data_IF_480139150036
#
_entry.id   IF_480139150036
#
_cell.length_a   1.000
_cell.length_b   1.000
_cell.length_c   1.000
_cell.angle_alpha   90.00
_cell.angle_beta   90.00
_cell.angle_gamma   90.00
#
_symmetry.space_group_name_H-M   'P 1'
#
loop_
_entity.id
_entity.type
_entity.pdbx_description
1 polymer ?
#
# COMPACT_ATOMS: atom_id res chain seq x y z
N UNK A 1 -6.53 -12.93 12.35
CA UNK A 1 -5.52 -12.48 13.76
C UNK A 1 -6.21 -11.21 14.15
N UNK A 2 -6.61 -11.59 15.19
CA UNK A 2 -7.11 -10.47 16.44
C UNK A 2 -6.16 -9.33 16.69
N UNK A 3 -5.80 -8.47 17.48
CA UNK A 3 -5.29 -7.29 17.86
C UNK A 3 -3.95 -7.82 18.45
N UNK A 4 -3.83 -8.68 19.74
CA UNK A 4 -2.49 -9.55 20.05
C UNK A 4 -1.71 -9.93 19.02
N UNK A 5 -2.68 -11.20 18.33
CA UNK A 5 -1.39 -11.52 17.17
C UNK A 5 -1.75 -10.52 15.70
N UNK A 6 -2.03 -9.40 15.59
CA UNK A 6 -1.83 -8.46 14.68
C UNK A 6 -0.07 -7.47 15.24
N UNK A 7 -0.33 -7.52 16.95
CA UNK A 7 0.93 -6.56 17.19
C UNK A 7 1.74 -7.26 17.24
N UNK A 8 1.72 -8.39 18.10
CA UNK A 8 3.04 -9.78 17.59
C UNK A 8 3.45 -9.48 16.21
N UNK A 9 3.15 -9.68 15.38
CA UNK A 9 3.36 -9.68 13.63
C UNK A 9 4.41 -8.43 13.53
N UNK A 10 3.63 -7.26 14.21
CA UNK A 10 4.25 -5.89 13.81
C UNK A 10 5.54 -5.35 14.98
N UNK A 11 5.38 -6.38 15.94
CA UNK A 11 6.61 -6.16 16.69
C UNK A 11 6.09 -4.82 17.49
N UNK A 12 5.49 -4.86 17.96
CA UNK A 12 4.81 -3.97 18.74
C UNK A 12 3.95 -3.98 20.24
N UNK A 13 3.96 -3.18 20.81
CA UNK A 13 3.21 -3.39 22.36
C UNK A 13 2.29 -2.58 22.13
N UNK A 14 2.12 -1.64 21.93
CA UNK A 14 1.08 -0.26 21.69
C UNK A 14 1.04 -0.01 20.33
N UNK A 15 -0.01 0.55 20.02
CA UNK A 15 -0.17 1.33 18.11
C UNK A 15 0.96 2.61 18.50
N UNK A 16 1.33 3.26 19.31
CA UNK A 16 2.31 4.30 19.28
C UNK A 16 3.93 3.61 19.31
N UNK A 17 4.11 2.49 19.57
CA UNK A 17 5.22 1.77 18.63
C UNK A 17 5.34 1.76 17.43
N UNK A 18 4.17 2.02 16.81
CA UNK A 18 4.42 2.04 14.88
C UNK A 18 5.23 3.16 14.50
N UNK A 19 6.44 2.84 14.63
CA UNK A 19 7.56 4.15 14.37
C UNK A 19 8.89 3.77 13.10
N UNK A 20 8.50 2.25 12.45
CA UNK A 20 9.56 2.14 11.77
C UNK A 20 8.64 1.27 10.33
N UNK A 21 9.59 1.71 9.34
CA UNK A 21 9.41 1.05 8.18
C UNK A 21 8.57 -0.14 7.94
N UNK A 22 9.61 -1.33 8.79
CA UNK A 22 9.18 -2.55 9.03
C UNK A 22 7.70 -2.88 9.26
N UNK A 23 7.61 -1.68 10.35
CA UNK A 23 6.14 -2.16 11.00
C UNK A 23 4.75 -1.91 9.41
N UNK A 24 5.17 -0.90 8.89
CA UNK A 24 4.46 -0.38 8.01
C UNK A 24 4.13 -1.48 6.79
N UNK A 25 5.40 -2.19 6.49
CA UNK A 25 5.58 -3.36 5.48
C UNK A 25 4.99 -4.21 5.76
N UNK A 26 5.64 -4.91 6.96
CA UNK A 26 4.89 -6.49 7.97
C UNK A 26 3.44 -6.23 7.93
N UNK A 27 2.46 -4.97 7.94
CA UNK A 27 1.01 -5.18 8.06
C UNK A 27 0.89 -5.26 6.29
N UNK A 28 1.39 -4.62 5.25
CA UNK A 28 1.03 -4.35 4.15
C UNK A 28 1.38 -5.37 3.70
N UNK A 29 2.21 -6.10 3.84
CA UNK A 29 2.77 -7.44 3.23
C UNK A 29 2.67 -8.72 3.51
N UNK A 30 1.52 -8.58 5.06
CA UNK A 30 1.00 -9.69 5.32
C UNK A 30 -0.79 -9.83 4.62
N UNK A 31 -0.27 -11.23 3.59
CA UNK A 31 -1.44 -12.13 3.43
C UNK A 31 -2.35 -12.61 3.96
N UNK A 32 -2.49 -12.76 6.02
CA UNK A 32 -3.21 -13.07 6.47
C UNK A 32 -4.38 -12.86 6.73
N UNK A 33 -5.31 -13.19 6.93
CA UNK A 33 -6.84 -12.14 7.53
C UNK A 33 -6.58 -11.41 8.98
N UNK A 34 -6.52 -9.88 8.72
CA UNK A 34 -6.94 -9.51 9.76
C UNK A 34 -7.93 -9.03 10.36
N UNK A 35 -8.83 -9.32 11.81
CA UNK A 35 -9.90 -8.56 11.85
C UNK A 35 -9.97 -6.72 11.77
N UNK A 36 -10.94 -6.52 10.76
CA UNK A 36 -11.15 -4.86 11.02
C UNK A 36 -11.06 -4.55 12.43
N UNK A 37 -11.57 -4.93 13.21
CA UNK A 37 -11.69 -4.13 14.75
C UNK A 37 -10.15 -3.96 15.28
N UNK A 38 -9.24 -4.96 14.77
CA UNK A 38 -7.63 -4.76 15.33
C UNK A 38 -7.06 -3.85 14.65
N UNK A 39 -7.56 -3.71 13.06
CA UNK A 39 -6.88 -2.39 12.26
C UNK A 39 -7.23 -0.75 12.83
N UNK A 40 -8.85 -1.02 12.91
CA UNK A 40 -9.19 0.19 13.81
C UNK A 40 -8.42 0.21 15.06
N UNK A 41 -7.89 -0.46 15.94
CA UNK A 41 -7.84 0.13 17.24
C UNK A 41 -5.89 0.42 16.98
N UNK A 42 -5.15 -0.29 15.94
CA UNK A 42 -4.15 0.13 15.40
C UNK A 42 -3.89 1.47 15.20
N UNK A 43 -4.67 1.81 14.26
CA UNK A 43 -5.01 3.22 13.56
C UNK A 43 -5.40 4.17 14.57
N UNK A 44 -6.29 3.96 15.47
CA UNK A 44 -6.62 5.13 16.81
C UNK A 44 -5.53 5.18 17.28
N UNK A 45 -4.35 4.64 17.71
CA UNK A 45 -2.83 4.74 18.27
C UNK A 45 -1.75 4.77 17.50
N UNK A 46 -2.07 4.66 16.63
CA UNK A 46 -0.91 5.13 15.38
C UNK A 46 -0.98 6.91 15.53
N UNK A 47 0.38 7.68 15.67
CA UNK A 47 0.54 9.26 15.26
C UNK A 47 0.34 9.31 13.95
N UNK A 48 -0.44 9.57 13.27
CA UNK A 48 -1.10 10.08 12.09
C UNK A 48 -0.22 10.76 11.11
N UNK A 49 0.80 11.77 11.80
CA UNK A 49 2.38 12.25 10.45
C UNK A 49 3.61 11.01 10.84
N UNK A 50 3.58 10.44 12.06
CA UNK A 50 4.17 9.21 11.30
C UNK A 50 3.49 8.11 10.84
N UNK A 51 2.46 7.67 10.53
CA UNK A 51 1.93 7.20 9.85
C UNK A 51 2.04 7.84 8.09
N UNK A 52 1.73 8.77 7.78
CA UNK A 52 1.72 9.41 6.59
C UNK A 52 3.70 9.52 6.45
N UNK A 53 3.95 9.59 6.96
CA UNK A 53 6.05 9.75 6.48
C UNK A 53 6.68 7.99 6.44
N UNK A 54 5.43 7.31 7.01
CA UNK A 54 5.89 5.75 6.68
C UNK A 54 5.46 4.91 5.40
N UNK A 55 4.02 5.61 5.16
CA UNK A 55 3.27 5.64 4.08
C UNK A 55 3.93 6.19 2.47
N UNK A 56 4.18 7.24 3.19
CA UNK A 56 4.70 8.12 1.49
C UNK A 56 6.57 7.16 1.41
N UNK A 57 7.06 6.99 2.36
CA UNK A 57 8.43 5.39 2.02
C UNK A 57 8.16 5.05 1.83
N UNK A 58 7.48 3.74 1.80
CA UNK A 58 7.06 2.42 1.46
C UNK A 58 6.70 2.67 -0.02
N UNK A 59 5.74 3.49 -0.14
CA UNK A 59 5.61 4.12 -1.66
C UNK A 59 6.68 4.58 -2.62
N UNK A 60 7.83 4.89 -2.02
CA UNK A 60 8.35 5.66 -2.85
C UNK A 60 9.41 4.19 -2.73
N UNK A 61 9.92 3.31 -2.06
CA UNK A 61 10.76 1.96 -2.36
C UNK A 61 9.73 1.05 -3.55
N UNK A 62 8.54 1.00 -3.43
CA UNK A 62 7.48 0.17 -3.89
C UNK A 62 7.80 0.82 -5.58
N UNK A 63 7.41 1.73 -5.77
CA UNK A 63 6.90 2.81 -6.86
C UNK A 63 8.91 2.81 -7.83
N UNK A 64 9.78 2.13 -7.36
CA UNK A 64 11.01 2.55 -7.77
C UNK A 64 11.53 1.14 -8.18
N UNK A 65 10.58 -0.04 -8.12
CA UNK A 65 10.83 -1.36 -8.43
C UNK A 65 9.56 -1.31 -9.71
N UNK A 66 8.83 -0.32 -9.66
CA UNK A 66 7.98 -0.43 -11.19
C UNK A 66 8.47 -0.65 -12.18
N UNK A 67 8.38 -1.77 -13.59
CA UNK A 67 9.14 -1.84 -14.55
C UNK A 67 8.40 -0.41 -15.44
N UNK A 68 9.84 0.04 -15.86
CA UNK A 68 9.48 1.43 -16.25
C UNK A 68 8.74 1.53 -17.62
N UNK A 69 7.82 0.85 -18.30
CA UNK A 69 6.88 0.43 -19.14
C UNK A 69 5.35 0.76 -18.61
N UNK A 70 5.05 0.33 -17.20
CA UNK A 70 4.51 0.12 -16.88
C UNK A 70 3.64 1.36 -16.11
N UNK A 71 2.95 2.65 -17.23
CA UNK A 71 3.01 3.69 -16.31
C UNK A 71 1.23 3.73 -15.82
N UNK A 72 0.38 2.67 -16.07
CA UNK A 72 -0.92 2.68 -15.24
C UNK A 72 -0.73 2.18 -14.27
N UNK A 73 -0.02 1.44 -13.68
CA UNK A 73 0.11 0.94 -12.34
C UNK A 73 0.91 1.47 -11.64
N UNK A 74 2.01 2.20 -12.15
CA UNK A 74 2.79 3.50 -11.26
C UNK A 74 1.99 4.68 -10.76
N UNK A 75 0.76 5.28 -11.41
CA UNK A 75 -0.31 5.84 -11.74
C UNK A 75 -1.09 5.48 -10.12
N UNK A 76 -1.66 4.31 -10.55
CA UNK A 76 -2.35 3.88 -9.55
C UNK A 76 -1.70 3.97 -8.06
N UNK A 77 -0.65 3.13 -7.96
CA UNK A 77 -0.03 3.30 -6.61
C UNK A 77 -0.04 4.83 -6.43
N UNK A 78 -0.05 5.47 -6.68
CA UNK A 78 0.84 6.63 -6.83
C UNK A 78 -0.06 7.74 -6.29
N UNK A 79 -1.84 7.14 -6.65
CA UNK A 79 -3.02 7.28 -6.42
C UNK A 79 -3.52 6.60 -4.92
N UNK A 80 -3.16 5.80 -4.87
CA UNK A 80 -3.10 4.95 -3.51
C UNK A 80 -2.84 5.51 -2.14
N UNK A 81 -1.39 5.78 -2.67
CA UNK A 81 -0.58 6.68 -1.73
C UNK A 81 -1.33 7.73 -1.26
N UNK A 82 -1.90 8.53 -2.06
CA UNK A 82 -2.50 10.42 -2.38
C UNK A 82 -3.77 9.78 -1.23
N UNK A 83 -4.64 8.96 -1.29
CA UNK A 83 -5.83 8.53 -0.78
C UNK A 83 -5.49 8.17 0.91
N UNK A 84 -4.28 7.62 1.28
CA UNK A 84 -3.75 7.04 2.51
C UNK A 84 -3.32 8.08 2.80
N UNK A 85 -2.55 9.08 2.16
CA UNK A 85 -1.93 10.51 3.13
C UNK A 85 -2.70 11.35 3.60
N UNK A 86 -3.64 11.13 2.39
CA UNK A 86 -5.12 12.30 3.08
C UNK A 86 -5.98 11.87 3.46
N UNK A 87 -6.14 10.76 3.93
CA UNK A 87 -7.17 9.99 4.54
C UNK A 87 -6.60 10.27 6.56
N UNK A 88 -5.01 9.88 6.51
CA UNK A 88 -3.75 10.01 7.67
C UNK A 88 -4.21 11.58 8.52
N UNK A 89 -4.13 12.33 6.72
CA UNK A 89 -4.19 13.92 7.38
C UNK A 89 -5.77 14.58 8.21
N UNK A 90 -6.81 13.69 7.23
CA UNK A 90 -8.33 13.84 7.87
C UNK A 90 -8.34 13.08 8.73
N UNK A 91 -8.13 11.98 9.46
CA UNK A 91 -8.33 12.14 11.02
C UNK A 91 -7.10 12.72 11.87
N UNK A 92 -6.16 13.15 11.38
CA UNK A 92 -5.89 14.59 12.09
C UNK A 92 -6.31 15.44 12.41
N UNK A 93 -7.06 16.07 11.92
CA UNK A 93 -8.46 17.30 11.16
C UNK A 93 -9.70 16.93 12.37
N UNK A 94 -9.56 15.83 13.19
CA UNK A 94 -10.72 14.91 13.36
C UNK A 94 -12.42 14.84 12.44
N UNK A 95 -11.75 14.77 11.27
CA UNK A 95 -12.85 14.16 10.25
C UNK A 95 -13.56 13.30 10.90
N UNK A 96 -15.16 13.72 10.37
CA UNK A 96 -15.80 13.02 10.98
C UNK A 96 -15.67 11.33 9.82
N UNK A 97 -15.72 10.04 10.57
CA UNK A 97 -14.93 8.47 9.91
C UNK A 97 -14.18 8.29 9.59
N UNK A 98 -13.18 10.01 9.22
CA UNK A 98 -11.77 9.81 8.75
C UNK A 98 -10.91 8.31 9.03
N UNK A 99 -11.03 7.63 10.48
CA UNK A 99 -10.39 7.00 10.74
C UNK A 99 -10.79 5.54 10.46
N UNK A 100 -12.13 5.35 10.34
CA UNK A 100 -12.97 4.40 9.91
C UNK A 100 -12.31 4.13 8.33
N UNK A 101 -12.14 5.15 7.59
CA UNK A 101 -12.17 5.20 5.98
C UNK A 101 -10.98 4.68 5.81
N UNK A 102 -9.70 5.48 6.83
CA UNK A 102 -8.46 4.84 6.62
C UNK A 102 -8.21 3.38 7.00
N UNK A 103 -8.71 3.01 8.00
CA UNK A 103 -8.85 1.39 8.39
C UNK A 103 -9.56 0.37 7.12
N UNK A 104 -10.76 0.90 6.65
CA UNK A 104 -10.82 0.54 5.10
C UNK A 104 -9.99 0.29 3.97
N UNK A 105 -9.58 1.30 3.75
CA UNK A 105 -8.84 1.26 2.57
C UNK A 105 -7.22 0.96 2.61
N UNK A 106 -6.54 0.95 3.94
CA UNK A 106 -5.48 0.31 4.30
C UNK A 106 -5.45 -0.98 3.97
N UNK A 107 -6.23 -1.56 4.49
CA UNK A 107 -6.79 -3.15 4.80
C UNK A 107 -7.26 -3.72 3.28
N UNK A 108 -8.03 -2.76 2.57
CA UNK A 108 -7.73 -2.81 1.20
C UNK A 108 -6.75 -3.10 0.34
N UNK A 109 -6.07 -2.22 0.58
CA UNK A 109 -4.33 -2.13 -0.35
C UNK A 109 -4.05 -3.44 -0.29
N UNK A 110 -3.70 -3.30 1.30
CA UNK A 110 -3.11 -4.84 1.64
C UNK A 110 -3.63 -6.06 1.40
N UNK A 111 -4.44 -6.33 0.91
CA UNK A 111 -5.49 -7.51 0.24
C UNK A 111 -5.49 -7.42 -1.08
N UNK A 112 -5.25 -6.43 -1.80
CA UNK A 112 -4.92 -6.17 -3.14
C UNK A 112 -3.66 -6.38 -3.74
N UNK A 113 -2.62 -5.78 -3.05
CA UNK A 113 -1.59 -5.65 -3.33
C UNK A 113 -0.68 -7.23 -2.61
N UNK A 114 -1.04 -7.73 -1.73
CA UNK A 114 -0.22 -9.11 -1.55
C UNK A 114 -0.82 -10.08 -1.74
N UNK A 115 -2.45 -10.10 -2.17
CA UNK A 115 -2.52 -11.33 -2.23
C UNK A 115 -3.93 -11.61 -3.70
N UNK A 116 -5.02 -10.16 -3.50
CA UNK A 116 -5.83 -10.28 -4.64
C UNK A 116 -5.90 -9.91 -6.05
N UNK A 117 -4.61 -9.30 -6.06
CA UNK A 117 -4.28 -8.40 -7.52
C UNK A 117 -4.10 -9.35 -8.54
N UNK A 118 -4.04 -9.72 -9.79
CA UNK A 118 -3.24 -10.69 -10.61
C UNK A 118 -2.54 -9.99 -11.77
N UNK A 119 -1.03 -10.27 -11.36
CA UNK A 119 -0.28 -9.89 -12.73
C UNK A 119 0.42 -10.86 -13.63
N UNK A 120 0.38 -10.74 -14.93
CA UNK A 120 1.10 -11.82 -15.50
C UNK A 120 2.71 -11.93 -15.42
N UNK A 121 3.47 -12.47 -15.11
CA UNK A 121 4.95 -12.27 -15.15
C UNK A 121 5.24 -13.69 -16.37
N UNK A 122 6.27 -13.16 -17.59
CA UNK A 122 6.36 -14.31 -18.19
C UNK A 122 7.73 -13.73 -18.80
N UNK A 123 8.20 -15.53 -18.01
CA UNK A 123 9.95 -15.09 -18.65
C UNK A 123 10.02 -15.48 -20.01
N UNK A 124 11.02 -14.32 -20.75
CA UNK A 124 11.39 -14.24 -21.87
C UNK A 124 12.32 -15.25 -22.85
N UNK A 125 13.11 -15.94 -21.26
CA UNK A 125 13.97 -17.27 -21.85
C UNK A 125 13.52 -18.30 -22.21
N UNK A 126 12.18 -18.86 -21.02
CA UNK A 126 11.53 -19.89 -20.69
C UNK A 126 10.31 -20.14 -21.57
N UNK A 127 9.50 -18.71 -21.76
CA UNK A 127 7.93 -18.54 -22.00
C UNK A 127 7.50 -19.02 -20.84
N UNK A 128 7.88 -19.59 -19.55
CA UNK A 128 7.23 -19.75 -18.43
C UNK A 128 6.35 -18.22 -18.36
N UNK A 129 4.90 -18.30 -18.34
CA UNK A 129 4.49 -17.65 -17.22
C UNK A 129 3.28 -17.86 -16.05
N UNK A 130 3.82 -17.14 -15.37
CA UNK A 130 3.12 -17.35 -13.78
C UNK A 130 2.20 -16.01 -13.44
N UNK A 131 0.89 -16.11 -12.97
CA UNK A 131 0.43 -15.16 -12.60
C UNK A 131 0.54 -14.76 -11.12
N UNK A 132 0.48 -13.30 -10.49
CA UNK A 132 1.28 -13.35 -9.21
C UNK A 132 0.51 -12.20 -8.93
N UNK A 133 0.23 -11.45 -7.33
CA UNK A 133 0.13 -10.48 -6.82
C UNK A 133 0.98 -9.42 -7.22
N UNK A 134 0.67 -7.87 -7.24
CA UNK A 134 1.23 -7.02 -7.05
C UNK A 134 2.31 -6.61 -6.66
N UNK A 135 2.53 -7.20 -5.34
CA UNK A 135 3.68 -7.12 -4.17
C UNK A 135 4.57 -8.41 -4.58
N UNK A 136 4.69 -9.61 -5.30
CA UNK A 136 5.50 -10.25 -5.84
C UNK A 136 5.98 -10.63 -7.59
N UNK A 137 5.18 -9.60 -8.18
CA UNK A 137 5.64 -9.30 -9.27
C UNK A 137 7.00 -8.34 -9.48
N UNK A 138 6.73 -6.73 -8.17
CA UNK A 138 7.49 -6.32 -7.87
C UNK A 138 8.60 -6.78 -7.33
N UNK A 139 8.68 -7.73 -6.28
CA UNK A 139 9.78 -8.12 -6.47
C UNK A 139 10.54 -9.28 -6.95
N UNK A 140 9.91 -9.90 -7.89
CA UNK A 140 10.35 -10.36 -9.05
C UNK A 140 11.18 -8.91 -9.94
N UNK A 141 10.62 -8.25 -10.30
CA UNK A 141 11.23 -7.08 -11.21
C UNK A 141 12.71 -6.51 -10.48
N UNK A 142 12.62 -6.58 -9.04
CA UNK A 142 13.80 -6.23 -8.27
C UNK A 142 14.53 -7.45 -8.56
N UNK A 143 14.36 -8.61 -8.34
CA UNK A 143 15.56 -9.82 -8.39
C UNK A 143 15.96 -9.58 -9.83
N UNK A 144 15.53 -9.14 -11.40
CA UNK A 144 16.16 -9.43 -11.98
C UNK A 144 17.23 -8.70 -12.33
N UNK A 145 17.32 -7.56 -11.73
CA UNK A 145 18.26 -6.28 -11.36
C UNK A 145 19.65 -6.92 -11.36
N UNK A 146 19.25 -8.13 -10.57
CA UNK A 146 20.64 -8.51 -9.78
C UNK A 146 21.12 -10.21 -10.62
N UNK A 147 19.65 -10.77 -11.14
CA UNK A 147 19.99 -12.29 -11.29
C UNK A 147 19.95 -12.67 -12.56
N UNK A 148 19.77 -11.71 -13.70
CA UNK A 148 20.12 -11.73 -15.26
C UNK A 148 19.03 -12.32 -15.95
N UNK A 149 17.72 -12.81 -15.14
CA UNK A 149 16.67 -13.03 -15.58
C UNK A 149 15.76 -12.36 -16.41
N UNK A 150 15.11 -12.20 -17.39
CA UNK A 150 14.41 -10.88 -17.91
C UNK A 150 12.86 -11.36 -17.90
N UNK A 151 12.11 -10.58 -17.43
CA UNK A 151 10.44 -10.93 -17.09
C UNK A 151 9.73 -10.11 -18.43
N UNK A 152 8.62 -10.08 -19.13
CA UNK A 152 7.55 -9.17 -19.30
C UNK A 152 6.45 -9.16 -18.54
N UNK A 153 6.32 -7.85 -18.19
CA UNK A 153 4.72 -7.74 -17.14
C UNK A 153 4.06 -7.57 -17.81
N UNK A 154 2.40 -7.60 -17.42
CA UNK A 154 0.98 -7.45 -17.60
C UNK A 154 0.05 -7.33 -16.58
N UNK A 155 -0.12 -5.82 -16.13
CA UNK A 155 -0.43 -5.39 -14.89
C UNK A 155 -1.99 -5.00 -15.20
N UNK A 156 -2.83 -5.29 -16.33
CA UNK A 156 -4.13 -5.10 -16.76
C UNK A 156 -4.77 -5.75 -15.28
N UNK A 157 -4.86 -6.93 -15.04
CA UNK A 157 -5.65 -7.91 -14.16
C UNK A 157 -5.44 -6.97 -12.75
N UNK A 158 -4.79 -5.82 -12.72
CA UNK A 158 -4.78 -5.63 -11.40
C UNK A 158 -4.88 -3.93 -11.22
N UNK A 159 -5.64 -3.50 -12.32
CA UNK A 159 -6.34 -2.03 -12.82
C UNK A 159 -7.62 -1.72 -12.42
N UNK A 160 -7.82 -2.59 -11.83
CA UNK A 160 -9.43 -2.81 -11.36
C UNK A 160 -9.82 -1.71 -9.43
N UNK A 161 -8.59 -1.55 -9.11
CA UNK A 161 -8.55 -1.32 -7.57
C UNK A 161 -9.61 -0.23 -7.45
N UNK A 162 -10.88 -0.14 -6.74
CA UNK A 162 -11.46 1.50 -6.87
C UNK A 162 -11.20 1.77 -5.88
N UNK A 163 -10.76 3.12 -5.80
CA UNK A 163 -10.52 4.54 -5.32
C UNK A 163 -11.33 4.32 -4.11
N UNK A 164 -11.10 4.48 -2.38
CA UNK A 164 -12.03 5.64 -1.57
C UNK A 164 -12.30 7.17 -2.14
N UNK A 165 -13.23 7.62 -2.23
CA UNK A 165 -13.93 8.46 -2.44
C UNK A 165 -12.91 9.81 -1.74
N UNK A 166 -11.73 10.25 -2.05
CA UNK A 166 -11.25 11.20 -1.66
C UNK A 166 -12.28 13.07 -1.55
N UNK A 167 -12.58 13.39 -0.73
CA UNK A 167 -13.73 14.40 -0.45
C UNK A 167 -12.18 15.51 -0.38
N UNK A 168 -11.52 15.20 -1.54
CA UNK A 168 -10.72 16.57 -1.95
C UNK A 168 -11.75 18.37 -1.57
N UNK A 169 -11.16 18.88 -0.52
CA UNK A 169 -12.29 19.76 -0.06
C UNK A 169 -11.63 20.70 -1.26
N UNK A 170 -11.85 21.64 -1.87
CA UNK A 170 -11.53 23.02 -2.72
C UNK A 170 -10.04 23.52 -2.52
N UNK A 171 -10.32 23.67 -1.12
CA UNK A 171 -9.09 24.55 -0.72
C UNK A 171 -7.53 24.56 -0.80
N UNK A 172 -7.76 22.41 -0.77
CA UNK A 172 -6.19 22.06 -0.95
C UNK A 172 -5.76 21.72 -1.96
N UNK A 173 -6.64 21.97 -3.22
CA UNK A 173 -6.22 21.92 -4.84
C UNK A 173 -5.79 23.33 -5.26
N UNK A 174 -6.08 24.45 -4.43
CA UNK A 174 -6.02 25.94 -4.47
C UNK A 174 -4.12 26.49 -3.89
N UNK A 175 -3.85 25.51 -3.20
CA UNK A 175 -2.35 25.25 -2.18
C UNK A 175 -1.43 24.51 -3.69
N UNK A 176 -1.99 23.85 -4.19
CA UNK A 176 -1.10 22.96 -5.00
C UNK A 176 -1.17 23.75 -6.13
N UNK A 177 -1.50 24.57 -6.78
CA UNK A 177 -1.12 25.45 -7.70
C UNK A 177 -0.48 26.94 -7.49
N UNK A 178 0.06 27.29 -6.02
CA UNK A 178 0.65 28.05 -5.67
C UNK A 178 2.15 27.78 -5.73
N UNK A 179 2.89 26.81 -5.54
CA UNK A 179 4.18 26.24 -5.41
C UNK A 179 5.04 26.43 -6.55
#
# INVERSE_FOLDING_TARGET
>A
MDREELFALLDIETGEDFQYFENFADFVENEGAIDSDAIYDLITEIDMKTFAELCESYFYETLENVPGDQIDIYSLLENIKRVLVGLSEAVRKGEENADLKLTDEWNKFRIWYSADSEVECKNTASDEVHYVPVRDALVISRMEKLDGDEYRYDFAGALDYELEEFIMNYADMAEAEND
#
